data_IF_299471096725
#
_entry.id   IF_299471096725
#
_cell.length_a   1.000
_cell.length_b   1.000
_cell.length_c   1.000
_cell.angle_alpha   90.00
_cell.angle_beta   90.00
_cell.angle_gamma   90.00
#
_symmetry.space_group_name_H-M   'P 1'
#
loop_
_entity.id
_entity.type
_entity.pdbx_description
1 polymer ?
#
# COMPACT_ATOMS: atom_id res chain seq x y z
N UNK A 1 3.00 9.03 -17.39
CA UNK A 1 3.51 9.52 -16.21
C UNK A 1 2.48 10.95 -16.36
N UNK A 2 1.47 11.15 -14.92
CA UNK A 2 1.13 12.79 -14.80
C UNK A 2 0.67 12.44 -13.59
N UNK A 3 0.85 13.92 -12.87
CA UNK A 3 0.13 14.37 -11.16
C UNK A 3 -1.39 14.46 -11.94
N UNK A 4 -2.68 14.30 -11.53
CA UNK A 4 -3.95 14.66 -11.27
C UNK A 4 -4.80 14.72 -10.57
N UNK A 5 -5.67 15.33 -9.90
CA UNK A 5 -6.44 15.99 -8.79
C UNK A 5 -7.64 15.45 -8.95
N UNK A 6 -7.81 14.76 -7.20
CA UNK A 6 -9.05 14.02 -7.13
C UNK A 6 -9.42 14.74 -6.13
N UNK A 7 -10.60 14.92 -5.94
CA UNK A 7 -11.91 15.17 -4.86
C UNK A 7 -12.63 14.08 -4.23
N UNK A 8 -12.26 13.74 -2.86
CA UNK A 8 -12.84 12.83 -1.77
C UNK A 8 -13.92 13.36 -1.52
N UNK A 9 -15.09 12.57 -0.77
CA UNK A 9 -16.54 12.62 -0.72
C UNK A 9 -16.58 13.59 0.34
N UNK A 10 -15.86 14.63 0.80
CA UNK A 10 -15.76 15.34 2.02
C UNK A 10 -15.59 16.72 1.74
N UNK A 11 -15.15 16.67 0.00
CA UNK A 11 -14.52 17.94 -0.58
C UNK A 11 -13.39 17.93 -0.58
N UNK A 12 -12.12 17.12 0.15
CA UNK A 12 -10.53 17.12 0.11
C UNK A 12 -10.25 17.17 -1.14
N UNK A 13 -9.51 18.29 -1.82
CA UNK A 13 -8.81 17.91 -3.33
C UNK A 13 -7.19 17.14 -2.47
N UNK A 14 -7.07 16.31 -3.37
CA UNK A 14 -5.53 15.65 -3.08
C UNK A 14 -4.99 15.27 -4.58
N UNK A 15 -3.69 15.15 -4.81
CA UNK A 15 -2.95 14.73 -5.76
C UNK A 15 -2.63 13.31 -6.17
N UNK A 16 -3.00 12.54 -7.27
CA UNK A 16 -2.68 11.33 -7.16
C UNK A 16 -1.83 11.09 -8.77
N UNK A 17 -0.11 10.77 -8.45
CA UNK A 17 0.25 9.96 -9.22
C UNK A 17 -0.07 8.91 -10.50
N UNK A 18 0.08 9.41 -11.40
CA UNK A 18 -0.72 8.15 -12.46
C UNK A 18 0.19 7.65 -13.20
N UNK A 19 0.36 6.52 -13.49
CA UNK A 19 1.38 5.80 -14.74
C UNK A 19 0.37 4.57 -15.28
N UNK A 20 0.34 4.92 -16.52
CA UNK A 20 0.20 4.03 -17.68
C UNK A 20 0.46 3.78 -18.55
N UNK A 21 1.15 2.41 -19.35
CA UNK A 21 1.89 2.38 -20.51
C UNK A 21 1.29 1.29 -21.80
N UNK A 22 -0.01 0.73 -21.45
CA UNK A 22 -0.69 -0.07 -22.19
C UNK A 22 -1.90 0.34 -22.63
N UNK A 23 -2.42 0.24 -23.56
CA UNK A 23 -3.87 -0.01 -24.37
C UNK A 23 -4.35 -1.23 -24.03
N UNK A 24 -5.14 -1.25 -23.30
CA UNK A 24 -5.52 -2.74 -22.61
C UNK A 24 -5.12 -2.87 -21.74
N UNK A 25 -5.67 -2.27 -20.41
CA UNK A 25 -4.64 -2.57 -19.06
C UNK A 25 -5.22 -3.89 -18.34
N UNK A 26 -5.16 -4.41 -17.48
CA UNK A 26 -5.07 -5.79 -17.14
C UNK A 26 -6.31 -5.71 -15.53
N UNK A 27 -6.18 -4.21 -15.09
CA UNK A 27 -6.73 -3.77 -13.80
C UNK A 27 -6.30 -2.34 -13.05
N UNK A 28 -6.58 -2.08 -12.11
CA UNK A 28 -6.48 -0.78 -11.80
C UNK A 28 -5.36 -1.32 -10.42
N UNK A 29 -3.62 -1.04 -10.16
CA UNK A 29 -3.27 -1.18 -8.84
C UNK A 29 -3.31 0.53 -8.21
N UNK A 30 -3.84 0.31 -6.68
CA UNK A 30 -3.91 1.55 -5.80
C UNK A 30 -2.21 1.40 -5.19
N UNK A 31 -1.32 2.09 -5.62
CA UNK A 31 -0.19 1.95 -4.39
C UNK A 31 0.16 3.01 -3.64
N UNK A 32 0.12 2.43 -2.62
CA UNK A 32 -0.17 3.17 -0.58
C UNK A 32 1.36 3.36 -0.23
N UNK A 33 1.63 4.49 -0.16
CA UNK A 33 2.55 5.26 0.15
C UNK A 33 3.33 5.00 1.61
N UNK A 34 4.74 4.46 2.01
CA UNK A 34 5.25 4.78 3.15
C UNK A 34 5.03 5.95 3.80
N UNK A 35 5.49 6.36 4.80
CA UNK A 35 5.28 7.62 5.95
C UNK A 35 6.13 8.63 5.16
N UNK A 36 6.66 8.52 3.63
CA UNK A 36 7.20 9.61 3.47
C UNK A 36 7.00 10.56 2.00
N UNK A 37 5.57 10.03 2.04
CA UNK A 37 4.50 10.86 1.06
C UNK A 37 4.92 9.83 -0.21
N UNK A 38 4.47 10.33 -1.50
CA UNK A 38 4.68 9.95 -2.75
C UNK A 38 6.02 10.43 -3.49
N UNK A 39 7.28 9.80 -2.49
CA UNK A 39 8.12 9.91 -2.80
C UNK A 39 9.11 9.23 -4.32
N UNK A 40 10.06 9.79 -4.78
CA UNK A 40 10.58 8.94 -6.38
C UNK A 40 10.37 7.57 -5.78
N UNK A 41 10.58 6.71 -4.77
CA UNK A 41 10.49 5.37 -4.71
C UNK A 41 9.31 4.50 -5.11
N UNK A 42 8.48 5.54 -4.42
CA UNK A 42 6.52 5.58 -4.25
C UNK A 42 6.43 5.77 -5.97
N UNK A 43 6.87 6.54 -6.62
CA UNK A 43 6.70 6.67 -8.01
C UNK A 43 7.03 5.67 -9.07
N UNK A 44 8.16 5.31 -8.57
CA UNK A 44 9.19 4.27 -9.22
C UNK A 44 8.21 2.78 -8.98
N UNK A 45 7.63 2.26 -7.59
CA UNK A 45 6.76 1.17 -7.70
C UNK A 45 5.46 1.47 -8.52
N UNK A 46 4.74 2.40 -8.69
CA UNK A 46 3.67 2.79 -9.64
C UNK A 46 3.63 2.34 -10.95
N UNK A 47 5.24 3.27 -11.51
CA UNK A 47 5.86 2.92 -13.02
C UNK A 47 5.81 1.23 -12.59
N UNK A 48 6.60 0.89 -12.13
CA UNK A 48 6.67 -0.63 -12.23
C UNK A 48 5.34 -1.45 -12.25
N UNK A 49 4.42 -1.31 -11.77
CA UNK A 49 3.30 -1.95 -12.01
C UNK A 49 2.09 -1.39 -13.28
N UNK A 50 2.52 -0.54 -13.88
CA UNK A 50 2.19 -0.12 -15.08
C UNK A 50 3.10 -0.53 -15.95
N UNK A 51 4.61 -0.80 -15.68
CA UNK A 51 4.78 -2.05 -16.70
C UNK A 51 5.07 -3.45 -16.78
N UNK A 52 3.94 -3.59 -15.63
CA UNK A 52 3.33 -5.21 -15.59
C UNK A 52 2.18 -4.99 -16.67
N UNK A 53 1.44 -3.85 -16.95
CA UNK A 53 0.19 -4.31 -17.62
C UNK A 53 -0.89 -3.69 -16.68
N UNK A 54 -0.96 -3.01 -15.53
CA UNK A 54 -2.01 -2.45 -15.34
C UNK A 54 -2.02 -1.10 -15.18
N UNK A 55 -2.99 -0.05 -14.48
CA UNK A 55 -3.20 1.63 -14.25
C UNK A 55 -2.86 1.38 -12.98
N UNK A 56 -1.52 2.22 -12.98
CA UNK A 56 -0.87 2.17 -11.67
C UNK A 56 -1.26 3.67 -11.12
N UNK A 57 -1.93 3.86 -9.87
CA UNK A 57 -1.96 4.89 -9.12
C UNK A 57 -1.49 5.18 -7.71
N UNK A 58 -0.70 6.40 -7.23
CA UNK A 58 -0.33 6.55 -5.84
C UNK A 58 -1.00 7.63 -5.49
N UNK A 59 -1.65 7.74 -4.61
CA UNK A 59 -2.64 8.96 -4.45
C UNK A 59 -1.95 9.81 -3.09
N UNK A 60 -1.78 11.25 -3.24
CA UNK A 60 -0.83 11.74 -1.98
C UNK A 60 -1.41 11.97 -0.81
N UNK A 61 -1.92 10.91 0.02
CA UNK A 61 -2.44 10.66 1.29
C UNK A 61 -2.44 11.50 2.35
N UNK A 62 -1.01 12.73 2.20
CA UNK A 62 -0.24 13.64 2.98
C UNK A 62 -1.16 14.89 2.66
N UNK A 63 -1.32 15.27 1.46
CA UNK A 63 -2.44 16.40 0.92
C UNK A 63 -3.51 16.76 2.06
N UNK A 64 -3.97 15.75 2.66
CA UNK A 64 -4.81 16.51 3.50
C UNK A 64 -4.43 17.35 5.29
N UNK A 65 -2.80 17.20 5.19
CA UNK A 65 -2.57 17.75 6.22
C UNK A 65 -1.34 19.18 5.24
N UNK A 66 -0.81 18.76 4.50
CA UNK A 66 0.72 19.28 4.00
C UNK A 66 0.40 19.02 2.13
N UNK A 67 0.18 20.10 1.14
CA UNK A 67 0.66 19.56 -0.09
C UNK A 67 1.83 19.12 -0.60
N UNK A 68 2.56 18.28 -1.26
CA UNK A 68 3.46 18.12 -2.14
C UNK A 68 4.51 17.20 -0.92
N UNK A 69 4.24 16.48 0.04
CA UNK A 69 5.09 16.03 1.21
C UNK A 69 5.95 15.21 0.30
N UNK A 70 7.21 15.15 0.02
CA UNK A 70 8.24 14.23 0.03
C UNK A 70 9.51 14.15 1.07
N UNK A 71 9.49 12.97 1.43
CA UNK A 71 10.79 13.35 3.07
C UNK A 71 12.03 12.22 2.64
N UNK A 72 12.77 12.01 2.96
CA UNK A 72 14.16 11.84 2.93
C UNK A 72 13.70 10.31 3.98
N UNK A 73 14.56 9.44 3.76
CA UNK A 73 14.65 8.08 4.86
C UNK A 73 15.78 8.34 5.81
N UNK A 74 15.68 9.54 6.42
CA UNK A 74 16.11 9.95 7.72
C UNK A 74 15.24 10.25 8.84
N UNK A 75 15.62 10.77 9.98
CA UNK A 75 15.69 10.63 11.07
C UNK A 75 14.44 11.72 11.41
N UNK A 76 14.74 12.90 10.74
CA UNK A 76 13.74 13.95 10.34
C UNK A 76 12.36 13.49 9.77
N UNK A 77 12.91 13.09 8.20
CA UNK A 77 11.54 12.32 7.23
C UNK A 77 11.20 11.47 8.68
N UNK A 78 11.26 10.51 8.91
CA UNK A 78 11.02 9.82 9.75
C UNK A 78 9.54 10.32 10.96
N UNK A 79 10.16 11.42 11.80
CA UNK A 79 9.63 12.16 12.55
C UNK A 79 8.74 12.97 12.02
N UNK A 80 8.27 14.07 10.84
CA UNK A 80 7.74 14.45 9.95
C UNK A 80 6.51 13.21 9.68
N UNK A 81 6.53 12.77 9.49
CA UNK A 81 5.56 11.53 8.71
C UNK A 81 5.47 10.61 9.40
N UNK A 82 5.63 10.17 10.56
CA UNK A 82 4.90 9.48 11.40
C UNK A 82 3.70 10.37 12.53
N UNK A 83 4.79 11.74 12.42
CA UNK A 83 3.40 12.80 12.99
C UNK A 83 2.07 12.68 11.93
N UNK A 84 2.59 12.89 10.86
CA UNK A 84 1.25 13.28 9.39
C UNK A 84 0.47 11.95 9.56
N UNK A 85 1.09 10.64 9.72
CA UNK A 85 0.29 9.46 9.62
C UNK A 85 -0.12 9.14 10.89
N UNK A 86 0.45 9.39 12.07
CA UNK A 86 -0.24 9.12 12.86
C UNK A 86 -1.33 9.61 13.79
N UNK A 87 -0.76 10.90 14.06
CA UNK A 87 -1.55 12.20 14.69
C UNK A 87 -2.24 13.06 14.06
N UNK A 88 -2.14 13.83 13.00
CA UNK A 88 -2.67 14.04 12.19
C UNK A 88 -3.88 13.59 11.13
N UNK A 89 -3.83 12.79 10.81
CA UNK A 89 -4.77 11.95 9.81
C UNK A 89 -5.35 10.74 10.31
N UNK A 90 -6.80 10.43 10.09
CA UNK A 90 -7.62 9.69 10.22
C UNK A 90 -7.78 8.23 9.64
N UNK A 91 -7.49 7.25 10.22
CA UNK A 91 -7.91 5.95 8.83
C UNK A 91 -9.39 6.44 8.06
N UNK A 92 -10.51 6.64 8.51
CA UNK A 92 -11.62 7.10 8.02
C UNK A 92 -11.43 7.92 6.83
N UNK A 93 -10.30 9.07 7.12
CA UNK A 93 -10.00 10.36 6.01
C UNK A 93 -9.26 9.31 4.81
N UNK A 94 -8.33 8.57 5.21
CA UNK A 94 -7.91 8.06 4.49
C UNK A 94 -7.91 6.97 3.39
N UNK A 95 -9.21 6.20 3.98
CA UNK A 95 -9.80 5.29 3.31
C UNK A 95 -11.23 6.18 2.16
N UNK A 96 -11.47 7.65 2.41
CA UNK A 96 -12.23 8.01 1.77
C UNK A 96 -11.24 8.72 0.04
N UNK A 97 -9.78 9.12 1.16
CA UNK A 97 -9.17 9.30 -0.10
C UNK A 97 -8.73 8.22 -1.14
N UNK A 98 -8.75 6.72 -0.41
CA UNK A 98 -8.49 5.67 -1.61
C UNK A 98 -10.08 5.66 -2.32
N UNK A 99 -10.90 5.44 -1.59
CA UNK A 99 -12.20 5.56 -2.36
C UNK A 99 -12.16 6.42 -3.79
N UNK A 100 -12.22 7.83 -3.50
CA UNK A 100 -12.62 8.34 -4.33
C UNK A 100 -11.13 7.92 -5.10
N UNK A 101 -10.12 7.53 -5.20
CA UNK A 101 -9.16 7.53 -6.03
C UNK A 101 -9.61 6.31 -6.72
N UNK A 102 -10.30 5.25 -6.70
CA UNK A 102 -10.31 3.95 -7.29
C UNK A 102 -11.42 4.85 -8.16
N UNK A 103 -12.52 5.19 -7.70
CA UNK A 103 -13.80 6.04 -8.47
C UNK A 103 -13.35 6.76 -9.84
N UNK A 104 -12.02 7.36 -9.09
CA UNK A 104 -11.77 7.97 -10.32
C UNK A 104 -11.05 7.75 -11.67
N UNK A 105 -10.76 6.40 -11.50
CA UNK A 105 -9.83 5.98 -12.27
C UNK A 105 -10.96 4.59 -13.02
N UNK A 106 -11.52 4.69 -14.59
CA UNK A 106 -11.95 3.39 -15.37
C UNK A 106 -10.97 2.51 -15.39
N UNK A 107 -11.36 1.10 -15.28
CA UNK A 107 -10.14 0.11 -15.02
C UNK A 107 -11.05 -1.52 -15.99
N UNK A 108 -10.98 -2.37 -17.14
CA UNK A 108 -11.57 -3.51 -17.34
C UNK A 108 -11.64 -4.80 -16.47
N UNK A 109 -10.40 -4.96 -15.23
CA UNK A 109 -10.68 -5.83 -14.45
C UNK A 109 -10.95 -5.28 -13.19
N UNK A 110 -10.18 -5.87 -12.30
CA UNK A 110 -10.38 -5.55 -10.84
C UNK A 110 -9.76 -4.77 -10.58
N UNK A 111 -9.55 -4.30 -8.93
CA UNK A 111 -9.07 -3.52 -8.29
C UNK A 111 -7.91 -4.39 -7.19
N UNK A 112 -6.19 -3.75 -7.29
CA UNK A 112 -5.57 -4.15 -6.40
C UNK A 112 -5.13 -3.19 -5.75
N UNK A 113 -4.68 -3.37 -4.37
CA UNK A 113 -4.08 -2.78 -3.30
C UNK A 113 -3.04 -3.10 -3.32
N UNK A 114 -1.90 -2.49 -3.22
CA UNK A 114 -0.66 -2.43 -2.38
C UNK A 114 0.04 -1.58 -1.94
N UNK A 115 0.48 -1.78 -0.86
CA UNK A 115 1.09 -0.61 0.14
C UNK A 115 2.20 -1.05 1.09
N UNK A 116 3.27 0.06 1.50
CA UNK A 116 4.57 -0.38 1.90
C UNK A 116 4.61 0.35 3.30
N UNK A 117 5.06 -0.08 4.31
CA UNK A 117 5.14 0.46 5.67
C UNK A 117 3.60 0.55 6.35
N UNK A 118 3.48 1.37 6.53
CA UNK A 118 2.01 2.22 7.09
C UNK A 118 1.30 2.35 5.82
N UNK A 119 1.44 2.42 4.21
CA UNK A 119 0.64 1.81 3.50
C UNK A 119 0.49 0.09 3.54
N UNK A 120 0.88 -0.33 4.14
CA UNK A 120 1.01 -2.11 4.51
C UNK A 120 -0.12 -2.34 5.56
N UNK A 121 -0.20 -1.16 6.87
CA UNK A 121 -1.28 -0.80 7.20
C UNK A 121 -2.48 -0.98 6.55
N UNK A 122 -2.52 0.04 5.83
CA UNK A 122 -3.83 0.66 4.94
C UNK A 122 -4.62 -0.57 4.31
N UNK A 123 -3.49 -1.32 3.50
CA UNK A 123 -4.09 -2.47 2.81
C UNK A 123 -4.95 -2.86 3.81
N UNK A 124 -4.25 -3.61 4.90
CA UNK A 124 -5.23 -4.63 5.94
C UNK A 124 -6.99 -3.97 5.96
N UNK A 125 -6.85 -2.56 6.61
CA UNK A 125 -7.82 -2.02 6.96
C UNK A 125 -8.55 -1.69 5.17
N UNK A 126 -7.79 -1.49 4.17
CA UNK A 126 -8.92 -1.10 2.97
C UNK A 126 -9.47 -3.15 2.55
N UNK A 127 -8.79 -4.27 3.09
CA UNK A 127 -9.66 -5.23 3.01
C UNK A 127 -10.53 -5.53 3.65
N UNK A 128 -10.94 -4.69 4.99
CA UNK A 128 -12.18 -5.24 5.58
C UNK A 128 -13.29 -4.00 5.47
N UNK A 129 -12.77 -2.63 5.08
CA UNK A 129 -13.94 -1.87 4.90
C UNK A 129 -14.01 -1.43 3.32
N UNK A 130 -13.92 -1.65 2.55
CA UNK A 130 -13.45 -1.33 0.88
C UNK A 130 -13.55 -2.68 0.36
N UNK A 131 -14.36 -3.67 0.76
CA UNK A 131 -14.01 -5.13 0.12
C UNK A 131 -15.10 -4.99 -0.91
N UNK A 132 -15.93 -4.42 -1.06
CA UNK A 132 -16.89 -4.16 -2.31
C UNK A 132 -16.46 -3.29 -3.04
N UNK A 133 -15.02 -2.61 -3.33
CA UNK A 133 -14.38 -1.62 -4.13
C UNK A 133 -13.04 -2.79 -4.38
N UNK A 134 -12.65 -3.33 -3.89
CA UNK A 134 -10.69 -3.71 -4.26
C UNK A 134 -11.57 -5.11 -4.56
N UNK A 135 -10.28 -5.50 -5.44
CA UNK A 135 -10.39 -7.18 -5.68
C UNK A 135 -9.34 -7.91 -4.96
N UNK A 136 -8.52 -6.90 -4.77
CA UNK A 136 -7.24 -7.87 -3.45
C UNK A 136 -6.16 -6.76 -3.28
N UNK A 137 -5.78 -7.18 -1.81
CA UNK A 137 -5.28 -6.06 -1.26
C UNK A 137 -3.91 -7.00 -1.31
N UNK A 138 -2.04 -6.74 -0.81
CA UNK A 138 -1.17 -6.78 -0.51
C UNK A 138 -0.12 -5.83 0.35
N UNK A 139 -0.04 -6.39 1.44
CA UNK A 139 0.28 -5.25 2.52
C UNK A 139 1.72 -6.20 2.92
N UNK A 140 2.89 -4.73 2.23
CA UNK A 140 4.33 -5.02 3.12
C UNK A 140 4.76 -4.81 4.35
N UNK A 141 5.07 -5.03 5.28
CA UNK A 141 5.84 -4.51 6.57
C UNK A 141 4.92 -3.50 7.08
N UNK A 142 3.16 -4.13 7.38
CA UNK A 142 2.28 -2.74 7.86
C UNK A 142 2.38 -3.42 9.56
N UNK A 143 2.93 -2.19 10.12
CA UNK A 143 3.55 -2.34 11.66
C UNK A 143 2.06 -1.58 12.69
N UNK A 144 1.05 -1.26 11.88
CA UNK A 144 -0.29 -0.16 12.33
C UNK A 144 -1.51 -1.40 12.59
N UNK A 145 -1.08 -2.34 12.24
CA UNK A 145 -2.22 -3.67 11.53
C UNK A 145 -3.05 -3.95 13.13
N UNK A 146 -2.45 -4.05 14.28
CA UNK A 146 -2.78 -4.46 15.67
C UNK A 146 -3.98 -3.64 16.47
N UNK A 147 -4.07 -2.29 16.04
CA UNK A 147 -4.76 -1.56 16.40
C UNK A 147 -6.73 -1.78 15.93
N UNK A 148 -6.23 -2.55 14.33
CA UNK A 148 -7.04 -2.86 13.63
C UNK A 148 -7.72 -4.31 13.39
N UNK A 149 -7.03 -5.53 14.42
CA UNK A 149 -7.16 -6.63 14.55
C UNK A 149 -8.44 -7.49 14.17
N UNK A 150 -9.15 -6.62 14.90
CA UNK A 150 -11.06 -7.18 14.90
C UNK A 150 -11.81 -6.90 13.64
N UNK A 151 -11.25 -5.89 12.66
CA UNK A 151 -11.21 -5.87 11.19
C UNK A 151 -11.27 -7.20 10.32
N UNK A 152 -12.27 -7.77 10.22
CA UNK A 152 -12.67 -8.73 9.17
C UNK A 152 -12.00 -8.59 8.07
N UNK A 153 -10.70 -8.62 7.39
CA UNK A 153 -10.31 -8.06 5.98
C UNK A 153 -11.38 -9.47 4.78
N UNK A 154 -12.08 -8.79 4.45
CA UNK A 154 -13.67 -9.33 3.77
C UNK A 154 -13.04 -9.77 1.96
N UNK A 155 -11.73 -8.34 1.97
CA UNK A 155 -11.28 -8.79 0.32
C UNK A 155 -10.30 -9.80 1.05
N UNK A 156 -9.72 -10.12 -1.05
CA UNK A 156 -8.18 -11.27 -0.42
C UNK A 156 -7.08 -10.51 -0.31
N UNK A 157 -6.56 -10.96 1.00
CA UNK A 157 -5.17 -10.35 1.70
C UNK A 157 -4.40 -11.18 1.99
N UNK A 158 -3.24 -10.26 1.12
CA UNK A 158 -1.68 -11.34 1.34
C UNK A 158 -0.85 -10.29 2.17
N UNK A 159 -0.04 -10.71 3.19
CA UNK A 159 0.81 -9.76 4.23
C UNK A 159 2.25 -10.07 3.84
N UNK A 160 3.49 -9.51 3.46
CA UNK A 160 4.55 -9.98 3.78
C UNK A 160 5.22 -9.26 5.09
N UNK A 161 6.25 -9.69 5.95
CA UNK A 161 6.74 -9.64 6.74
C UNK A 161 8.43 -10.18 7.27
N UNK A 162 9.49 -9.31 7.24
CA UNK A 162 10.19 -9.14 8.12
C UNK A 162 10.45 -10.08 8.70
N UNK A 163 11.80 -11.22 9.45
CA UNK A 163 11.82 -11.76 10.73
C UNK A 163 12.83 -10.65 11.64
N UNK A 164 13.51 -9.95 10.95
CA UNK A 164 14.43 -9.31 11.44
C UNK A 164 13.82 -8.36 11.66
N UNK A 165 12.77 -7.61 11.54
CA UNK A 165 11.74 -6.77 11.66
C UNK A 165 11.72 -6.45 13.08
N UNK A 166 12.54 -5.07 14.14
CA UNK A 166 12.34 -5.19 14.78
C UNK A 166 11.02 -3.88 15.44
N UNK A 167 10.47 -3.39 14.66
CA UNK A 167 9.34 -2.90 14.78
C UNK A 167 8.13 -3.30 14.64
N UNK A 168 7.91 -4.77 14.06
CA UNK A 168 6.93 -5.51 13.90
C UNK A 168 7.04 -7.33 14.65
N UNK A 169 6.89 -6.95 15.89
CA UNK A 169 7.45 -8.39 16.75
C UNK A 169 6.69 -9.76 15.90
N UNK A 170 6.77 -10.82 15.53
CA UNK A 170 6.79 -12.00 14.98
C UNK A 170 5.53 -12.40 15.51
N UNK A 171 5.31 -12.08 16.89
CA UNK A 171 4.05 -12.39 18.03
C UNK A 171 2.87 -11.43 16.83
N UNK A 172 2.97 -10.29 16.78
CA UNK A 172 1.97 -9.73 16.31
C UNK A 172 1.56 -10.29 14.58
N UNK A 173 2.56 -10.65 13.80
CA UNK A 173 2.09 -11.53 12.14
C UNK A 173 1.39 -12.44 13.36
N UNK A 174 1.53 -13.36 14.15
CA UNK A 174 1.29 -14.93 14.01
C UNK A 174 0.19 -14.70 15.00
N UNK A 175 -0.20 -13.05 15.37
CA UNK A 175 -1.56 -13.50 16.28
C UNK A 175 -3.04 -12.71 14.81
N UNK A 176 -1.99 -12.03 14.01
CA UNK A 176 -3.02 -11.82 12.84
C UNK A 176 -3.40 -13.02 11.87
N UNK A 177 -2.50 -13.92 11.91
CA UNK A 177 -2.67 -15.26 10.82
C UNK A 177 -3.92 -16.38 11.70
N UNK A 178 -3.55 -16.21 13.21
CA UNK A 178 -4.29 -16.88 13.76
C UNK A 178 -5.70 -16.43 14.18
N UNK A 179 -5.99 -15.04 14.16
CA UNK A 179 -7.10 -14.16 14.06
C UNK A 179 -7.96 -14.42 12.60
N UNK A 180 -7.63 -14.42 11.79
CA UNK A 180 -7.95 -14.04 10.48
C UNK A 180 -7.35 -15.46 9.87
N UNK A 181 -7.00 -16.97 9.89
CA UNK A 181 -6.71 -17.27 9.16
C UNK A 181 -6.73 -17.97 7.05
N UNK A 182 -7.43 -17.22 6.79
CA UNK A 182 -8.07 -17.22 5.80
C UNK A 182 -7.12 -16.15 4.89
N UNK A 183 -6.13 -15.04 5.73
CA UNK A 183 -5.02 -14.64 4.68
C UNK A 183 -3.98 -15.36 4.80
N UNK A 184 -3.31 -14.80 3.51
CA UNK A 184 -2.14 -15.37 3.47
C UNK A 184 -1.22 -14.66 4.03
N UNK A 185 0.02 -15.25 5.06
CA UNK A 185 0.53 -14.35 5.38
C UNK A 185 2.55 -14.97 5.51
N UNK A 186 3.05 -13.99 4.62
CA UNK A 186 4.69 -14.32 4.47
C UNK A 186 5.45 -13.60 5.21
N UNK A 187 6.06 -14.58 5.44
CA UNK A 187 7.57 -14.15 6.81
C UNK A 187 8.88 -14.60 5.94
N UNK A 188 9.66 -13.35 5.97
CA UNK A 188 11.26 -13.79 4.87
C UNK A 188 12.23 -13.53 6.26
N UNK A 189 12.92 -14.57 6.30
CA UNK A 189 14.24 -14.88 7.20
C UNK A 189 15.53 -13.73 7.57
N UNK A 190 15.70 -13.34 6.60
CA UNK A 190 16.92 -12.33 5.94
C UNK A 190 16.37 -11.00 6.03
N UNK A 191 14.99 -10.75 5.95
CA UNK A 191 14.31 -9.09 6.06
C UNK A 191 13.81 -8.16 7.08
N UNK A 192 14.14 -7.28 6.82
CA UNK A 192 14.29 -6.23 7.94
C UNK A 192 13.16 -5.54 7.49
N UNK A 193 12.78 -4.39 8.43
CA UNK A 193 11.83 -3.33 8.07
C UNK A 193 11.83 -2.22 6.57
N UNK A 194 10.71 -2.51 5.76
CA UNK A 194 11.30 -1.84 4.57
C UNK A 194 12.23 -2.05 3.73
N UNK A 195 12.09 -3.70 3.85
CA UNK A 195 13.10 -4.85 2.74
C UNK A 195 12.87 -4.41 1.42
N UNK A 196 11.36 -4.09 1.04
CA UNK A 196 11.58 -4.38 -0.53
C UNK A 196 12.05 -2.83 -1.13
N UNK A 197 12.21 -1.54 -0.06
CA UNK A 197 12.39 0.00 -0.56
C UNK A 197 14.47 -0.13 -1.04
N UNK A 198 14.68 -0.01 -2.29
CA UNK A 198 15.81 -0.38 -2.73
C UNK A 198 16.63 1.07 -2.74
N UNK A 199 15.97 2.53 -2.01
CA UNK A 199 16.27 3.58 -1.59
C UNK A 199 17.39 3.35 -0.03
N UNK A 200 16.58 2.22 0.91
CA UNK A 200 17.04 1.97 2.09
C UNK A 200 18.11 1.06 2.40
N UNK A 201 19.11 1.25 3.32
CA UNK A 201 20.07 0.28 3.69
C UNK A 201 19.23 -1.42 4.26
N UNK A 202 18.13 -1.28 4.24
CA UNK A 202 17.30 -2.25 4.63
C UNK A 202 17.00 -3.37 3.37
N UNK A 203 17.32 -2.43 2.11
CA UNK A 203 16.52 -3.63 1.22
C UNK A 203 17.06 -5.37 0.79
N UNK A 204 16.45 -5.97 0.81
CA UNK A 204 16.64 -7.66 0.62
C UNK A 204 16.53 -7.78 -0.54
N UNK A 205 17.35 -8.18 -1.80
CA UNK A 205 16.97 -8.70 -2.92
C UNK A 205 16.00 -9.67 -3.30
N UNK A 206 16.40 -10.69 -2.56
CA UNK A 206 15.83 -12.02 -2.89
C UNK A 206 14.51 -11.91 -2.36
N UNK A 207 13.93 -11.34 -0.93
CA UNK A 207 13.02 -11.25 -0.21
C UNK A 207 12.19 -10.32 -0.71
N UNK A 208 12.42 -9.42 -1.01
CA UNK A 208 11.51 -8.44 -2.55
C UNK A 208 11.36 -8.92 -4.01
N UNK A 209 12.15 -9.58 -4.09
CA UNK A 209 12.01 -10.21 -5.27
C UNK A 209 10.95 -11.49 -5.40
N UNK A 210 10.94 -11.99 -4.46
CA UNK A 210 9.77 -13.01 -3.89
C UNK A 210 8.53 -12.42 -3.48
N UNK A 211 8.48 -11.48 -2.71
CA UNK A 211 7.16 -10.69 -2.47
C UNK A 211 6.56 -10.34 -3.22
N UNK A 212 7.01 -9.63 -4.71
CA UNK A 212 6.73 -9.34 -5.57
C UNK A 212 6.21 -10.13 -6.44
N UNK A 213 6.85 -11.41 -7.05
CA UNK A 213 6.78 -12.26 -7.38
C UNK A 213 5.15 -12.81 -6.57
N UNK A 214 4.54 -13.15 -5.63
CA UNK A 214 3.44 -14.12 -5.13
C UNK A 214 2.48 -12.55 -4.82
N UNK A 215 3.14 -11.47 -4.54
CA UNK A 215 1.80 -10.05 -5.07
C UNK A 215 1.43 -10.53 -6.66
N UNK A 216 2.30 -10.31 -6.85
CA UNK A 216 1.84 -11.01 -8.77
C UNK A 216 0.81 -11.95 -9.11
N UNK A 217 1.53 -12.69 -8.51
CA UNK A 217 0.06 -14.24 -8.36
C UNK A 217 -1.31 -14.06 -7.85
N UNK A 218 -0.95 -13.69 -6.52
CA UNK A 218 -2.44 -12.68 -5.99
C UNK A 218 -2.94 -11.76 -6.81
N UNK A 219 -2.47 -10.87 -7.80
CA UNK A 219 -3.06 -9.99 -8.55
C UNK A 219 -3.74 -10.86 -9.70
N UNK A 220 -2.84 -11.97 -10.18
CA UNK A 220 -3.14 -12.52 -11.44
C UNK A 220 -4.40 -13.74 -11.42
N UNK A 221 -5.01 -13.41 -9.96
CA UNK A 221 -6.18 -14.77 -9.49
C UNK A 221 -7.15 -13.90 -9.26
N UNK A 222 -6.92 -12.64 -8.73
CA UNK A 222 -8.23 -11.49 -8.68
C UNK A 222 -8.26 -10.40 -9.04
N UNK A 223 -7.51 -9.71 -9.64
CA UNK A 223 -7.43 -8.41 -10.28
C UNK A 223 -7.35 -8.13 -12.12
N UNK A 224 -6.74 -9.55 -12.49
CA UNK A 224 -6.53 -9.43 -13.82
C UNK A 224 -7.75 -9.54 -14.43
N UNK A 225 -8.14 -9.03 -15.59
CA UNK A 225 -9.26 -9.82 -16.49
C UNK A 225 -9.14 -9.97 -17.45
#
# INVERSE_FOLDING_TARGET
MSMTTVTAADGHEFDVYLSEQFDGPKGLVVVVQEIFGVNDHIRSVADQYAELGYIAVAPSLFDRVQKNVELNYDDEGIEVGRKIAFEDLSMDQVMMDIEATIDRYPHPGGVGIVGYCWGGSICYVAAARLSDKISAASGYYGGQIMPHLDEEPKAPLMLHFGAEDSGIPLENVHAIAERWPHIDAHIYEEAGHGFNCDARGSYEESSAALALERTLEHFARHVDS
#
